data_IF_777547660687
#
_entry.id   IF_777547660687
#
_cell.length_a   1.000
_cell.length_b   1.000
_cell.length_c   1.000
_cell.angle_alpha   90.00
_cell.angle_beta   90.00
_cell.angle_gamma   90.00
#
_symmetry.space_group_name_H-M   'P 1'
#
loop_
_entity.id
_entity.type
_entity.pdbx_description
1 polymer ?
#
# COMPACT_ATOMS: atom_id res chain seq x y z
N UNK A 1 -11.01 -23.34 7.61
CA UNK A 1 -9.91 -21.74 6.95
C UNK A 1 -8.52 -22.44 6.33
N UNK A 2 -8.52 -22.30 5.11
CA UNK A 2 -7.07 -22.87 4.42
C UNK A 2 -6.20 -21.50 4.25
N UNK A 3 -4.63 -21.99 4.28
CA UNK A 3 -4.03 -21.59 4.98
C UNK A 3 -2.73 -21.46 3.57
N UNK A 4 -2.28 -20.75 2.50
CA UNK A 4 -1.44 -21.14 2.34
C UNK A 4 -0.11 -19.92 1.65
N UNK A 5 1.14 -20.40 1.35
CA UNK A 5 2.23 -19.56 0.95
C UNK A 5 2.13 -19.16 -0.63
N UNK A 6 2.70 -18.24 -0.62
CA UNK A 6 3.12 -17.96 -2.07
C UNK A 6 4.07 -17.02 -2.38
N UNK A 7 4.89 -17.42 -3.49
CA UNK A 7 6.55 -16.11 -3.64
C UNK A 7 6.35 -15.48 -4.88
N UNK A 8 5.26 -14.09 -4.67
CA UNK A 8 5.54 -13.03 -5.90
C UNK A 8 6.85 -13.15 -6.14
N UNK A 9 6.80 -13.43 -7.54
CA UNK A 9 8.42 -12.78 -8.54
C UNK A 9 7.91 -11.32 -9.52
N UNK A 10 8.61 -10.80 -9.35
CA UNK A 10 8.90 -9.34 -9.52
C UNK A 10 9.60 -9.66 -10.92
N UNK A 11 8.73 -8.30 -11.89
CA UNK A 11 8.66 -7.98 -12.94
C UNK A 11 10.91 -7.26 -12.94
N UNK A 12 11.05 -6.43 -12.17
CA UNK A 12 12.40 -6.04 -11.87
C UNK A 12 12.43 -6.39 -10.37
N UNK A 13 13.90 -6.35 -9.81
CA UNK A 13 14.22 -6.33 -8.74
C UNK A 13 13.87 -4.88 -8.35
N UNK A 14 13.63 -5.39 -6.96
CA UNK A 14 13.04 -4.22 -5.53
C UNK A 14 13.65 -3.54 -4.81
N UNK A 15 14.52 -2.25 -4.98
CA UNK A 15 15.01 -2.10 -3.90
C UNK A 15 14.65 -0.50 -3.59
N UNK A 16 14.78 -0.50 -1.89
CA UNK A 16 14.19 0.98 -1.69
C UNK A 16 15.65 1.14 -0.37
N UNK A 17 15.53 2.24 0.10
CA UNK A 17 16.74 2.86 0.66
C UNK A 17 17.14 1.91 2.03
N UNK A 18 16.09 0.92 2.59
CA UNK A 18 16.14 0.35 4.08
C UNK A 18 17.22 -1.03 2.83
N UNK A 19 17.07 -1.05 2.03
CA UNK A 19 17.57 -2.41 1.49
C UNK A 19 18.51 -2.20 0.30
N UNK A 20 19.11 -0.83 0.15
CA UNK A 20 20.20 0.07 -0.72
C UNK A 20 21.43 -0.41 -0.50
N UNK A 21 21.89 -1.47 -1.40
CA UNK A 21 23.59 -1.51 -1.36
C UNK A 21 24.58 -0.77 -2.59
N UNK A 22 25.29 0.01 -2.25
CA UNK A 22 26.16 0.46 -3.35
C UNK A 22 26.90 -0.64 -4.69
N UNK A 23 26.97 -1.79 -3.82
CA UNK A 23 27.66 -3.09 -4.18
C UNK A 23 26.42 -3.81 -5.30
N UNK A 24 25.68 -3.30 -5.52
CA UNK A 24 24.05 -3.66 -6.60
C UNK A 24 23.99 -4.79 -5.74
N UNK A 25 24.46 -5.42 -4.97
CA UNK A 25 24.01 -6.87 -3.85
C UNK A 25 22.71 -6.84 -3.38
N UNK A 26 22.11 -5.84 -2.78
CA UNK A 26 20.85 -5.16 -2.73
C UNK A 26 19.80 -5.70 -3.05
N UNK A 27 18.53 -5.28 -2.51
CA UNK A 27 17.10 -5.17 -2.96
C UNK A 27 16.48 -6.68 -3.31
N UNK A 28 15.37 -6.83 -3.59
CA UNK A 28 14.86 -8.52 -4.06
C UNK A 28 14.03 -8.98 -5.25
N UNK A 29 14.00 -10.02 -5.54
CA UNK A 29 13.13 -10.55 -6.63
C UNK A 29 12.12 -10.73 -5.71
N UNK A 30 11.43 -11.78 -5.27
CA UNK A 30 10.42 -12.25 -4.94
C UNK A 30 9.98 -11.47 -3.25
N UNK A 31 8.44 -11.75 -3.34
CA UNK A 31 8.22 -11.17 -2.26
C UNK A 31 7.32 -12.62 -1.59
N UNK A 32 7.27 -12.58 -0.24
CA UNK A 32 6.39 -13.61 0.43
C UNK A 32 4.95 -13.75 0.60
N UNK A 33 3.95 -13.74 0.27
CA UNK A 33 2.68 -13.08 0.95
C UNK A 33 2.33 -15.03 1.07
N UNK A 34 0.70 -14.89 2.20
CA UNK A 34 0.06 -15.86 2.98
C UNK A 34 -1.64 -15.61 2.29
N UNK A 35 -1.78 -16.44 1.80
CA UNK A 35 -3.41 -16.69 1.22
C UNK A 35 -4.12 -17.13 2.38
N UNK A 36 -5.51 -16.76 2.96
CA UNK A 36 -6.62 -17.12 3.61
C UNK A 36 -7.47 -17.39 3.11
N UNK A 37 -8.29 -18.86 3.07
CA UNK A 37 -9.54 -18.91 2.07
C UNK A 37 -10.31 -18.99 3.43
N UNK A 38 -11.50 -18.63 3.52
CA UNK A 38 -12.44 -19.34 4.34
C UNK A 38 -13.49 -19.74 3.55
N UNK A 39 -14.08 -20.39 4.19
CA UNK A 39 -15.42 -21.14 3.93
C UNK A 39 -16.41 -21.11 4.97
N UNK A 40 -17.97 -20.88 5.04
CA UNK A 40 -19.13 -21.05 5.90
C UNK A 40 -19.63 -22.08 5.07
N UNK A 41 -20.79 -22.54 6.13
CA UNK A 41 -21.84 -23.68 6.18
C UNK A 41 -22.36 -23.51 4.95
N UNK A 42 -22.92 -22.74 4.61
CA UNK A 42 -23.74 -22.23 3.54
C UNK A 42 -22.60 -22.42 2.13
N UNK A 43 -21.56 -23.02 2.27
CA UNK A 43 -20.50 -22.68 0.48
C UNK A 43 -20.21 -21.38 0.18
N UNK A 44 -20.41 -20.23 1.23
CA UNK A 44 -19.68 -19.26 0.67
C UNK A 44 -18.61 -19.10 1.18
N UNK A 45 -17.22 -19.14 0.10
CA UNK A 45 -16.25 -19.29 0.17
C UNK A 45 -15.14 -17.67 -0.37
N UNK A 46 -14.57 -17.14 0.74
CA UNK A 46 -14.44 -15.69 0.60
C UNK A 46 -12.49 -16.13 0.73
N UNK A 47 -11.64 -15.22 0.16
CA UNK A 47 -10.08 -15.08 -0.08
C UNK A 47 -9.59 -13.39 0.66
N UNK A 48 -8.81 -13.66 1.66
CA UNK A 48 -8.07 -12.82 1.99
C UNK A 48 -6.09 -12.87 1.81
N UNK A 49 -5.32 -11.78 1.67
CA UNK A 49 -4.30 -11.96 1.61
C UNK A 49 -3.22 -11.07 2.42
N UNK A 50 -2.37 -11.84 3.17
CA UNK A 50 -1.43 -11.11 3.70
C UNK A 50 0.31 -10.75 3.09
N UNK A 51 0.32 -8.90 2.95
CA UNK A 51 1.73 -8.89 2.45
C UNK A 51 2.38 -8.80 3.67
N UNK A 52 3.27 -9.34 4.82
CA UNK A 52 3.85 -9.02 5.57
C UNK A 52 5.72 -8.26 5.29
N UNK A 53 5.68 -7.53 6.19
CA UNK A 53 6.97 -6.51 5.94
C UNK A 53 7.86 -6.31 6.86
N UNK A 54 8.97 -6.86 7.01
CA UNK A 54 10.16 -7.06 7.84
C UNK A 54 10.01 -5.42 8.96
N UNK A 55 10.01 -4.46 8.33
CA UNK A 55 9.51 -3.33 8.71
C UNK A 55 9.19 -3.03 9.79
N UNK A 56 8.15 -4.05 10.01
CA UNK A 56 6.99 -4.22 11.14
C UNK A 56 7.18 -5.35 11.87
N UNK A 57 8.11 -6.02 11.89
CA UNK A 57 8.56 -7.20 12.14
C UNK A 57 8.06 -8.66 11.72
N UNK A 58 7.37 -8.33 10.57
CA UNK A 58 6.24 -9.89 10.14
C UNK A 58 7.48 -10.42 8.99
N UNK A 59 6.69 -11.46 9.02
CA UNK A 59 7.26 -12.33 8.10
C UNK A 59 5.99 -13.32 7.54
N UNK A 60 6.05 -13.92 6.36
CA UNK A 60 5.10 -15.25 6.22
C UNK A 60 5.03 -16.23 7.18
N UNK A 61 6.40 -16.57 8.09
CA UNK A 61 6.16 -17.43 9.15
C UNK A 61 5.25 -16.66 10.33
N UNK A 62 5.62 -15.44 10.72
CA UNK A 62 4.65 -15.24 11.72
C UNK A 62 3.35 -14.95 11.75
N UNK A 63 3.09 -14.50 10.15
CA UNK A 63 1.44 -14.74 9.84
C UNK A 63 1.03 -15.79 9.50
N UNK A 64 1.74 -17.13 9.47
CA UNK A 64 0.85 -18.76 9.78
C UNK A 64 1.37 -18.83 10.89
N UNK A 65 2.07 -18.40 11.84
CA UNK A 65 2.04 -18.84 13.18
C UNK A 65 1.00 -18.17 13.83
N UNK A 66 0.75 -16.81 13.22
CA UNK A 66 -0.77 -16.20 14.23
C UNK A 66 -2.09 -17.05 13.24
N UNK A 67 -1.99 -17.33 12.32
CA UNK A 67 -3.06 -17.87 11.38
C UNK A 67 -3.63 -19.05 12.07
N UNK A 68 -2.44 -19.64 12.45
CA UNK A 68 -2.26 -21.32 13.19
C UNK A 68 -3.12 -21.11 14.62
N UNK A 69 -3.44 -19.82 15.22
CA UNK A 69 -4.14 -19.82 16.21
C UNK A 69 -5.19 -19.55 16.37
N UNK A 70 -5.69 -19.07 15.40
CA UNK A 70 -7.12 -19.08 15.04
C UNK A 70 -8.25 -19.80 14.80
N UNK A 71 -9.20 -20.22 15.81
CA UNK A 71 -10.31 -20.74 15.87
C UNK A 71 -11.21 -20.31 14.74
N UNK A 72 -11.42 -21.26 13.58
CA UNK A 72 -12.57 -20.61 12.20
C UNK A 72 -13.96 -20.75 12.98
N UNK A 73 -13.51 -21.06 13.90
CA UNK A 73 -15.45 -21.28 14.07
C UNK A 73 -15.53 -19.86 15.42
N UNK A 74 -14.62 -19.16 15.58
CA UNK A 74 -14.96 -17.62 16.15
C UNK A 74 -14.89 -17.24 14.92
N UNK A 75 -14.83 -17.18 13.61
CA UNK A 75 -14.98 -16.34 12.48
C UNK A 75 -16.11 -16.10 12.09
N UNK A 76 -16.83 -14.89 11.55
CA UNK A 76 -18.44 -15.04 11.24
C UNK A 76 -18.39 -13.50 10.01
N UNK A 77 -19.07 -14.00 8.89
CA UNK A 77 -19.43 -13.13 7.83
C UNK A 77 -20.47 -12.07 8.22
N UNK A 78 -21.43 -12.60 9.48
CA UNK A 78 -22.40 -11.58 9.61
C UNK A 78 -21.93 -10.94 11.17
N UNK A 79 -20.87 -11.07 11.75
CA UNK A 79 -20.36 -10.30 12.26
C UNK A 79 -18.65 -10.24 12.32
N UNK A 80 -18.66 -9.32 11.75
CA UNK A 80 -17.37 -9.07 11.78
C UNK A 80 -16.59 -7.94 12.33
N UNK A 81 -17.19 -7.11 13.39
CA UNK A 81 -16.55 -6.49 14.27
C UNK A 81 -16.09 -7.73 15.47
N UNK A 82 -17.23 -8.69 15.71
CA UNK A 82 -16.54 -9.43 17.00
C UNK A 82 -15.90 -10.16 16.76
N UNK A 83 -15.36 -10.82 15.34
CA UNK A 83 -14.34 -11.50 14.68
C UNK A 83 -13.27 -11.16 14.68
N UNK A 84 -12.71 -9.60 14.49
CA UNK A 84 -11.56 -8.73 14.80
C UNK A 84 -11.62 -8.83 16.54
N UNK A 85 -12.29 -8.58 17.26
CA UNK A 85 -11.96 -8.28 18.80
C UNK A 85 -11.18 -10.09 19.01
N UNK A 86 -12.27 -10.59 18.62
CA UNK A 86 -11.61 -11.53 18.76
C UNK A 86 -9.93 -12.48 18.56
N UNK A 87 -9.60 -11.91 17.34
CA UNK A 87 -8.42 -11.65 16.77
C UNK A 87 -7.46 -11.20 17.37
N UNK A 88 -7.94 -9.55 17.78
CA UNK A 88 -7.36 -8.73 18.62
C UNK A 88 -6.73 -9.47 20.22
N UNK A 89 -7.78 -10.39 20.60
CA UNK A 89 -7.70 -11.13 22.02
C UNK A 89 -6.40 -12.16 22.02
N UNK A 90 -5.99 -12.52 20.64
CA UNK A 90 -5.51 -13.61 20.61
C UNK A 90 -4.00 -12.94 20.79
N UNK A 91 -3.47 -11.72 20.10
CA UNK A 91 -1.93 -10.98 20.03
C UNK A 91 -2.65 -9.70 19.28
N UNK A 92 -1.86 -8.78 20.16
CA UNK A 92 -1.64 -7.19 19.32
C UNK A 92 -1.09 -7.12 18.22
N UNK A 93 -0.01 -7.63 17.84
CA UNK A 93 0.65 -7.59 16.55
C UNK A 93 -0.08 -8.44 15.50
N UNK A 94 0.82 -8.59 14.42
CA UNK A 94 0.67 -9.38 13.49
C UNK A 94 -0.84 -8.11 12.41
N UNK A 95 -0.56 -7.38 12.17
CA UNK A 95 -1.67 -6.57 11.27
C UNK A 95 -1.73 -7.04 10.45
N UNK A 96 -0.81 -7.53 9.50
CA UNK A 96 -1.21 -8.41 7.96
C UNK A 96 -1.59 -9.74 7.82
N UNK A 97 -1.58 -10.31 8.87
CA UNK A 97 -2.24 -11.74 9.29
C UNK A 97 -3.49 -11.51 9.53
N UNK A 98 -4.20 -10.08 10.77
CA UNK A 98 -5.37 -10.11 10.81
C UNK A 98 -6.31 -9.37 9.18
N UNK A 99 -5.03 -8.14 8.71
CA UNK A 99 -5.41 -7.58 7.50
C UNK A 99 -6.41 -8.77 6.47
N UNK A 100 -5.47 -10.08 6.70
CA UNK A 100 -5.67 -10.87 5.66
C UNK A 100 -7.32 -11.47 5.83
N UNK A 101 -7.20 -11.84 7.37
CA UNK A 101 -8.86 -12.13 7.69
C UNK A 101 -9.29 -11.53 7.79
N UNK A 102 -9.36 -10.04 8.05
CA UNK A 102 -10.38 -8.89 7.40
C UNK A 102 -10.83 -8.79 6.06
N UNK A 103 -10.23 -9.22 5.14
CA UNK A 103 -10.08 -9.15 3.55
C UNK A 103 -11.15 -10.35 3.14
N UNK A 104 -10.71 -11.55 3.84
CA UNK A 104 -11.77 -12.41 3.74
C UNK A 104 -13.14 -12.17 4.50
N UNK A 105 -13.33 -11.89 5.90
CA UNK A 105 -14.67 -11.39 6.05
C UNK A 105 -15.37 -10.69 5.36
N UNK A 106 -14.83 -9.65 5.00
CA UNK A 106 -15.82 -8.64 4.15
C UNK A 106 -16.07 -9.06 2.48
N UNK A 107 -15.36 -10.04 1.91
CA UNK A 107 -15.24 -10.87 0.87
C UNK A 107 -16.70 -11.70 1.04
N UNK A 108 -16.87 -11.99 1.94
CA UNK A 108 -17.95 -13.27 2.35
C UNK A 108 -19.09 -12.17 2.99
N UNK A 109 -19.02 -11.70 3.45
CA UNK A 109 -19.69 -10.24 4.06
C UNK A 109 -21.00 -9.96 2.62
N UNK A 110 -19.83 -9.19 1.62
CA UNK A 110 -19.90 -8.44 0.64
C UNK A 110 -20.90 -9.51 -0.29
N UNK A 111 -20.34 -11.20 -0.82
CA UNK A 111 -20.80 -11.50 -1.37
C UNK A 111 -22.09 -11.92 -0.97
N UNK A 112 -22.63 -12.01 0.16
CA UNK A 112 -23.67 -12.37 1.06
C UNK A 112 -25.01 -11.37 0.79
N UNK A 113 -24.35 -10.16 1.12
CA UNK A 113 -25.08 -8.75 0.72
C UNK A 113 -25.22 -8.66 -1.02
N UNK A 114 -25.10 -9.92 -1.87
CA UNK A 114 -24.89 -9.64 -3.22
C UNK A 114 -24.56 -8.17 -3.82
N UNK A 115 -23.62 -7.66 -3.09
CA UNK A 115 -22.62 -6.35 -3.42
C UNK A 115 -21.63 -6.60 -3.43
N UNK A 116 -20.95 -5.51 -4.63
CA UNK A 116 -19.19 -5.54 -4.22
C UNK A 116 -18.86 -4.83 -3.26
N UNK A 117 -17.85 -4.71 -2.85
CA UNK A 117 -17.25 -3.78 -1.47
C UNK A 117 -17.25 -3.04 -1.40
N UNK A 118 -17.23 -1.74 -1.88
CA UNK A 118 -17.01 -0.72 -2.28
C UNK A 118 -18.59 -0.40 -2.37
N UNK A 119 -19.58 -0.74 -2.59
CA UNK A 119 -20.95 -0.81 -2.60
C UNK A 119 -21.34 -0.78 -0.69
N UNK A 120 -21.14 -2.47 -0.42
CA UNK A 120 -21.22 -2.80 0.85
C UNK A 120 -20.83 -1.68 2.04
N UNK A 121 -19.70 -0.96 1.85
CA UNK A 121 -19.01 0.05 2.31
C UNK A 121 -19.90 1.34 2.48
N UNK A 122 -20.65 1.38 1.67
CA UNK A 122 -21.64 2.64 0.84
C UNK A 122 -20.55 3.92 0.23
N UNK A 123 -19.59 3.84 -0.08
CA UNK A 123 -18.77 4.28 -0.65
C UNK A 123 -19.33 4.99 -2.32
N UNK A 124 -19.84 3.39 -3.16
CA UNK A 124 -19.60 3.63 -4.64
C UNK A 124 -17.94 3.32 -5.55
N UNK A 125 -17.94 3.64 -6.66
CA UNK A 125 -16.92 3.44 -7.14
C UNK A 125 -16.56 4.24 -7.97
N UNK A 126 -16.33 5.09 -8.60
CA UNK A 126 -16.52 5.62 -9.78
C UNK A 126 -15.49 5.42 -11.03
N UNK A 127 -15.99 4.60 -11.75
CA UNK A 127 -15.57 4.05 -13.00
C UNK A 127 -14.59 5.82 -13.89
N UNK A 128 -13.10 5.01 -13.88
CA UNK A 128 -12.83 6.00 -14.86
C UNK A 128 -12.41 7.48 -14.17
N UNK A 129 -12.50 7.71 -12.71
CA UNK A 129 -11.86 8.45 -12.09
C UNK A 129 -10.65 8.11 -11.36
N UNK A 130 -9.99 7.31 -11.07
CA UNK A 130 -9.22 6.77 -9.93
C UNK A 130 -8.42 6.57 -10.92
N UNK A 131 -6.90 7.01 -10.80
CA UNK A 131 -5.47 6.72 -10.96
C UNK A 131 -4.59 5.90 -9.78
N UNK A 132 -3.63 5.18 -10.08
CA UNK A 132 -2.47 4.98 -9.17
C UNK A 132 -1.48 5.54 -10.07
N UNK A 133 -0.40 5.74 -9.29
CA UNK A 133 0.87 5.52 -9.69
C UNK A 133 1.71 4.52 -9.95
N UNK A 134 2.76 4.73 -10.94
CA UNK A 134 3.67 2.97 -11.32
C UNK A 134 4.96 3.39 -10.47
N UNK A 135 5.14 2.50 -10.02
CA UNK A 135 6.39 2.75 -9.16
C UNK A 135 7.81 2.63 -9.28
N UNK A 136 8.91 3.41 -9.68
CA UNK A 136 10.17 2.73 -9.80
C UNK A 136 11.46 2.72 -8.82
N UNK A 137 11.70 2.00 -8.53
CA UNK A 137 12.13 1.46 -7.04
C UNK A 137 13.81 1.91 -7.57
N UNK A 138 15.15 1.95 -6.69
CA UNK A 138 15.98 2.59 -6.92
C UNK A 138 16.86 1.42 -7.44
N UNK A 139 17.76 1.92 -8.50
CA UNK A 139 18.29 1.11 -9.07
C UNK A 139 19.65 2.02 -9.96
N UNK A 140 20.54 1.33 -11.09
CA UNK A 140 21.49 2.01 -11.79
C UNK A 140 20.52 3.49 -12.70
N UNK A 141 21.16 4.58 -12.86
CA UNK A 141 20.12 5.36 -13.68
C UNK A 141 20.08 4.49 -15.38
N UNK A 142 20.59 4.09 -15.99
CA UNK A 142 20.45 3.23 -16.98
C UNK A 142 19.01 2.28 -16.96
N UNK A 143 19.55 1.90 -15.69
CA UNK A 143 17.92 0.78 -15.47
C UNK A 143 16.89 1.85 -15.23
N UNK A 144 17.07 2.95 -14.10
CA UNK A 144 16.04 3.89 -14.04
C UNK A 144 15.48 4.42 -15.70
N UNK A 145 16.27 5.09 -16.74
CA UNK A 145 15.89 4.95 -17.78
C UNK A 145 14.93 4.40 -18.14
N UNK A 146 15.56 3.13 -18.28
CA UNK A 146 14.55 1.76 -19.03
C UNK A 146 13.12 1.60 -18.36
N UNK A 147 13.16 1.99 -17.08
CA UNK A 147 12.30 1.40 -16.56
C UNK A 147 11.02 2.76 -16.84
N UNK A 148 11.51 3.96 -16.99
CA UNK A 148 10.84 5.19 -16.95
C UNK A 148 10.34 4.81 -18.39
N UNK A 149 10.95 4.27 -19.28
CA UNK A 149 10.15 4.26 -21.12
C UNK A 149 9.22 3.28 -20.88
N UNK A 150 9.86 2.01 -20.47
CA UNK A 150 8.83 1.23 -19.75
C UNK A 150 7.20 1.00 -19.24
N UNK A 151 7.14 2.32 -18.44
CA UNK A 151 6.28 2.78 -17.92
C UNK A 151 6.08 3.96 -17.98
N UNK A 152 6.15 4.39 -19.88
CA UNK A 152 5.22 5.45 -20.67
C UNK A 152 4.04 5.65 -20.58
N UNK A 153 3.37 4.54 -20.72
CA UNK A 153 1.74 4.21 -20.48
C UNK A 153 0.94 5.26 -19.32
N UNK A 154 2.01 5.38 -18.25
CA UNK A 154 1.52 5.45 -16.83
C UNK A 154 1.18 7.01 -16.41
N UNK A 155 0.19 7.97 -16.07
CA UNK A 155 0.70 9.22 -16.48
C UNK A 155 0.94 9.55 -15.13
N UNK A 156 1.42 9.12 -13.96
CA UNK A 156 1.99 9.27 -13.07
C UNK A 156 2.95 8.73 -12.65
N UNK A 157 4.54 8.72 -12.01
CA UNK A 157 5.21 7.57 -11.67
C UNK A 157 5.29 7.59 -9.95
N UNK A 158 5.84 7.20 -9.23
CA UNK A 158 6.40 7.23 -7.70
C UNK A 158 7.98 6.74 -8.08
N UNK A 159 8.47 7.71 -7.18
CA UNK A 159 10.17 7.04 -7.25
C UNK A 159 10.96 7.30 -5.85
N UNK A 160 11.51 5.79 -5.36
CA UNK A 160 12.11 6.00 -4.42
C UNK A 160 13.30 6.62 -4.07
N UNK A 161 13.80 7.57 -3.63
CA UNK A 161 14.96 8.48 -2.70
C UNK A 161 15.08 7.56 -1.61
N UNK A 162 16.49 8.10 -1.23
CA UNK A 162 16.95 8.00 0.05
C UNK A 162 18.24 7.12 -0.16
N UNK A 163 18.95 7.63 -1.29
CA UNK A 163 20.25 6.92 -1.27
C UNK A 163 21.23 7.78 -2.12
N UNK A 164 22.52 7.49 -2.14
CA UNK A 164 23.37 8.29 -2.82
C UNK A 164 23.41 8.47 -4.24
N UNK A 165 22.45 7.68 -4.77
CA UNK A 165 21.81 7.52 -6.46
C UNK A 165 20.82 8.87 -6.77
N UNK A 166 20.05 9.31 -5.63
CA UNK A 166 18.78 10.17 -6.09
C UNK A 166 19.14 11.10 -7.18
N UNK A 167 20.03 11.55 -7.32
CA UNK A 167 20.54 13.35 -8.13
C UNK A 167 20.54 12.53 -9.61
N UNK A 168 21.60 11.78 -9.84
CA UNK A 168 21.83 10.79 -10.85
C UNK A 168 20.60 10.64 -11.06
N UNK A 169 19.68 9.45 -10.59
CA UNK A 169 18.05 9.08 -11.12
C UNK A 169 17.14 9.80 -11.56
N UNK A 170 17.19 10.65 -10.50
CA UNK A 170 16.33 12.15 -10.82
C UNK A 170 16.32 12.75 -12.47
N UNK A 171 17.69 13.09 -12.67
CA UNK A 171 18.25 13.48 -13.87
C UNK A 171 17.87 11.90 -14.86
N UNK A 172 18.03 10.68 -14.57
CA UNK A 172 18.01 9.67 -15.77
C UNK A 172 16.25 9.61 -16.10
N UNK A 173 15.46 9.80 -15.07
CA UNK A 173 13.88 9.34 -15.14
C UNK A 173 13.50 11.03 -16.08
N UNK A 174 14.10 11.72 -15.65
CA UNK A 174 14.25 13.37 -16.52
C UNK A 174 14.25 13.63 -17.81
N UNK A 175 15.55 12.74 -18.04
CA UNK A 175 15.76 12.40 -19.53
C UNK A 175 14.73 12.14 -19.97
N UNK A 176 13.99 10.39 -19.84
CA UNK A 176 12.64 9.74 -20.35
C UNK A 176 11.59 10.80 -20.60
N UNK A 177 11.37 11.24 -18.93
CA UNK A 177 10.12 11.67 -18.82
C UNK A 177 10.02 12.87 -18.22
N UNK A 178 10.32 14.07 -19.37
CA UNK A 178 10.74 15.56 -18.95
C UNK A 178 9.32 15.94 -18.05
N UNK A 179 8.39 16.40 -18.53
CA UNK A 179 7.03 16.26 -17.75
C UNK A 179 6.07 15.91 -16.77
N UNK A 180 6.66 14.45 -17.06
CA UNK A 180 5.61 13.57 -15.99
C UNK A 180 5.66 13.83 -14.67
N UNK A 181 4.45 13.63 -13.73
CA UNK A 181 4.24 14.06 -12.74
C UNK A 181 4.95 12.69 -11.52
N UNK A 182 5.31 12.99 -10.73
CA UNK A 182 6.09 12.22 -10.08
C UNK A 182 5.93 12.40 -8.66
N UNK A 183 5.52 11.66 -7.69
CA UNK A 183 5.28 11.32 -6.37
C UNK A 183 6.79 11.01 -5.80
N UNK A 184 7.03 11.35 -4.82
CA UNK A 184 8.85 10.92 -4.21
C UNK A 184 8.44 10.27 -2.77
N UNK A 185 9.27 9.24 -2.92
CA UNK A 185 9.25 8.13 -1.48
C UNK A 185 10.54 7.94 -0.55
N UNK A 186 10.85 8.47 0.44
CA UNK A 186 12.27 8.85 0.85
C UNK A 186 12.34 7.49 1.70
N UNK A 187 10.85 6.79 2.03
CA UNK A 187 10.95 5.50 3.02
C UNK A 187 11.98 5.37 3.67
N UNK A 188 12.38 6.63 4.54
CA UNK A 188 12.74 6.49 6.19
C UNK A 188 14.47 6.97 5.44
N UNK A 189 14.80 7.50 4.11
CA UNK A 189 15.85 7.43 4.20
C UNK A 189 17.31 8.97 4.73
N UNK A 190 16.69 9.54 4.53
CA UNK A 190 17.21 10.55 5.50
C UNK A 190 17.25 10.72 6.80
N UNK A 191 18.18 11.09 7.37
CA UNK A 191 18.00 10.99 8.94
C UNK A 191 18.22 12.28 10.04
N UNK A 192 17.65 13.35 9.36
CA UNK A 192 18.20 14.69 10.05
C UNK A 192 17.05 15.58 9.15
N UNK A 193 16.32 16.56 9.94
CA UNK A 193 15.63 17.26 9.90
C UNK A 193 16.56 18.32 8.56
N UNK A 194 17.75 18.65 8.93
CA UNK A 194 18.01 19.73 7.82
C UNK A 194 18.47 18.84 6.43
N UNK A 195 18.81 17.65 6.74
CA UNK A 195 19.01 16.87 5.22
C UNK A 195 17.89 16.45 4.24
N UNK A 196 16.87 16.30 5.22
CA UNK A 196 15.72 16.08 4.54
C UNK A 196 15.06 17.59 3.80
N UNK A 197 15.02 18.69 4.27
CA UNK A 197 15.14 19.78 4.20
C UNK A 197 16.12 19.91 2.63
N UNK A 198 17.13 19.97 2.67
CA UNK A 198 17.75 20.37 1.90
C UNK A 198 17.37 19.37 0.55
N UNK A 199 17.35 18.53 0.45
CA UNK A 199 16.54 17.47 -0.25
C UNK A 199 15.35 17.89 -0.99
N UNK A 200 14.48 18.03 0.24
CA UNK A 200 13.32 18.40 -0.18
C UNK A 200 13.47 19.61 -1.31
N UNK A 201 14.16 20.39 -0.80
CA UNK A 201 14.39 22.20 -1.45
C UNK A 201 14.97 21.85 -2.87
N UNK A 202 15.71 20.60 -3.03
CA UNK A 202 16.42 20.24 -4.01
C UNK A 202 15.10 20.05 -5.18
N UNK A 203 14.48 18.50 -4.80
CA UNK A 203 13.47 18.14 -5.45
C UNK A 203 12.48 19.01 -5.74
N UNK A 204 12.01 20.14 -5.76
CA UNK A 204 10.72 21.06 -5.34
C UNK A 204 11.48 22.41 -6.62
N UNK A 205 12.54 22.11 -7.53
CA UNK A 205 12.86 22.94 -7.88
C UNK A 205 12.28 21.94 -9.71
N UNK A 206 12.13 20.84 -9.08
CA UNK A 206 11.12 20.45 -10.49
C UNK A 206 9.49 20.86 -10.09
N UNK A 207 8.94 21.17 -10.92
CA UNK A 207 7.46 21.74 -11.00
C UNK A 207 6.30 20.54 -11.04
N UNK A 208 7.04 19.22 -11.04
CA UNK A 208 6.19 18.21 -11.49
C UNK A 208 6.28 17.39 -10.51
N UNK A 209 7.17 17.78 -9.67
CA UNK A 209 7.02 16.61 -7.90
C UNK A 209 5.64 17.51 -7.11
N UNK A 210 4.96 15.98 -6.78
CA UNK A 210 3.34 16.19 -6.71
C UNK A 210 3.61 16.75 -4.81
N UNK A 211 4.87 15.33 -3.95
CA UNK A 211 4.90 15.69 -2.83
C UNK A 211 5.78 15.04 -2.27
N UNK A 212 6.43 14.55 -0.99
CA UNK A 212 7.27 13.65 -0.95
C UNK A 212 6.63 12.63 0.36
N UNK A 213 6.98 11.56 0.16
CA UNK A 213 6.29 10.65 1.14
C UNK A 213 7.46 10.40 2.36
N UNK A 214 7.15 10.23 3.54
CA UNK A 214 8.05 9.46 4.69
C UNK A 214 9.61 9.98 4.44
N UNK A 215 10.12 11.02 4.17
CA UNK A 215 11.68 11.49 3.76
C UNK A 215 12.33 10.84 5.88
N UNK A 216 11.97 10.51 6.85
CA UNK A 216 13.18 10.48 7.72
C UNK A 216 12.30 9.46 8.30
N UNK A 217 13.08 8.95 9.18
CA UNK A 217 12.37 7.92 10.35
C UNK A 217 11.03 7.80 11.07
N UNK A 218 10.37 6.97 11.51
CA UNK A 218 8.99 7.35 12.12
C UNK A 218 9.10 7.45 13.59
N UNK A 219 10.34 7.14 13.85
CA UNK A 219 10.66 7.64 15.46
C UNK A 219 11.30 8.65 15.51
N UNK A 220 11.67 9.59 14.27
CA UNK A 220 11.62 11.63 14.60
C UNK A 220 10.74 11.88 14.94
N UNK A 221 10.92 12.68 16.69
CA UNK A 221 10.45 13.64 17.25
C UNK A 221 9.04 14.22 16.67
N UNK A 222 8.52 14.77 17.33
CA UNK A 222 6.94 15.02 16.45
C UNK A 222 7.88 16.82 16.75
N UNK A 223 8.20 17.63 17.14
CA UNK A 223 8.79 18.95 16.91
C UNK A 223 9.84 18.63 15.89
N UNK A 224 10.25 17.91 15.57
CA UNK A 224 11.37 17.57 14.06
C UNK A 224 10.33 17.91 13.09
N UNK A 225 9.58 17.23 13.23
CA UNK A 225 8.10 16.55 12.13
C UNK A 225 7.18 17.92 11.69
N UNK A 226 7.31 18.88 12.89
CA UNK A 226 6.76 20.24 12.36
C UNK A 226 7.72 21.20 12.34
N UNK A 227 9.01 21.09 12.66
CA UNK A 227 9.76 22.01 12.16
C UNK A 227 9.90 21.46 10.31
N UNK A 228 9.91 20.47 10.04
CA UNK A 228 10.23 20.49 8.52
C UNK A 228 9.08 21.02 7.98
N UNK A 229 7.73 20.15 8.41
CA UNK A 229 6.62 20.53 7.92
C UNK A 229 6.89 22.32 7.41
N UNK A 230 6.84 22.98 8.36
CA UNK A 230 6.55 24.35 8.75
C UNK A 230 7.62 24.91 7.02
N UNK A 231 8.47 24.29 7.35
CA UNK A 231 9.86 25.06 6.12
C UNK A 231 9.70 24.11 4.75
N UNK A 232 8.91 22.62 4.57
CA UNK A 232 9.39 22.05 3.18
C UNK A 232 8.15 22.98 1.96
N UNK A 233 8.97 23.10 1.11
CA UNK A 233 8.39 23.39 0.10
C UNK A 233 7.40 22.76 -0.58
N UNK A 234 7.51 21.08 -0.72
CA UNK A 234 6.39 20.41 -0.50
C UNK A 234 5.48 19.81 0.39
N UNK A 235 4.49 19.55 -0.03
CA UNK A 235 3.32 18.42 0.82
C UNK A 235 4.66 17.34 1.38
N UNK A 236 4.04 16.75 2.32
CA UNK A 236 5.23 15.67 3.46
C UNK A 236 3.83 14.97 3.64
N UNK A 237 3.90 13.92 3.07
CA UNK A 237 2.72 12.79 3.37
C UNK A 237 3.38 11.23 4.20
N UNK A 238 2.72 11.13 5.57
CA UNK A 238 3.08 9.87 6.29
C UNK A 238 2.84 8.74 6.04
N UNK A 239 4.07 7.89 5.76
CA UNK A 239 3.40 5.94 5.57
C UNK A 239 3.82 5.30 6.88
N UNK A 240 5.30 4.96 6.97
CA UNK A 240 5.87 4.66 8.14
C UNK A 240 5.34 4.98 9.63
N UNK A 241 4.93 6.58 9.60
CA UNK A 241 4.33 6.96 11.14
C UNK A 241 2.88 6.91 11.01
N UNK A 242 2.00 6.33 9.97
CA UNK A 242 0.70 6.15 9.91
C UNK A 242 0.63 4.80 9.82
N UNK A 243 0.03 4.33 11.00
CA UNK A 243 -0.54 2.69 11.55
C UNK A 243 -1.78 2.76 12.18
N UNK A 244 -2.26 3.82 12.65
CA UNK A 244 -3.19 3.36 13.47
C UNK A 244 -4.09 4.79 13.66
N UNK A 245 -5.35 4.89 14.14
CA UNK A 245 -6.12 5.98 14.30
C UNK A 245 -5.55 6.50 15.36
N UNK A 246 -5.17 6.11 16.55
CA UNK A 246 -4.68 6.90 17.68
C UNK A 246 -3.47 8.13 17.12
N UNK A 247 -3.06 7.69 15.54
CA UNK A 247 -1.63 8.40 15.13
C UNK A 247 -2.35 9.80 15.09
N UNK A 248 -3.72 10.18 14.39
CA UNK A 248 -4.21 11.07 14.00
C UNK A 248 -3.65 12.34 14.33
N UNK A 249 -3.68 12.36 15.88
CA UNK A 249 -3.63 14.02 15.98
C UNK A 249 -2.48 14.69 16.06
N UNK A 250 -1.40 13.69 15.84
CA UNK A 250 -0.03 13.67 15.71
C UNK A 250 0.18 14.60 14.38
N UNK A 251 -0.12 13.58 13.30
CA UNK A 251 -0.30 13.14 12.21
C UNK A 251 -0.76 14.63 11.40
N UNK A 252 -2.06 14.83 12.13
CA UNK A 252 -1.96 16.40 11.93
C UNK A 252 -1.29 17.36 12.15
N UNK A 253 -0.51 17.58 12.89
CA UNK A 253 0.60 18.69 13.64
C UNK A 253 1.65 18.21 12.85
N UNK A 254 2.02 17.42 12.37
CA UNK A 254 3.29 16.59 11.12
C UNK A 254 3.01 16.50 10.16
N UNK A 255 2.14 16.14 9.85
CA UNK A 255 2.38 16.05 7.74
C UNK A 255 0.91 16.56 7.15
N UNK A 256 1.19 16.82 5.93
CA UNK A 256 0.21 17.46 4.84
C UNK A 256 -0.93 16.06 4.65
N UNK A 257 -0.36 14.61 4.59
CA UNK A 257 -1.05 13.57 4.08
C UNK A 257 -0.92 12.34 4.81
N UNK A 258 -1.59 11.63 4.59
CA UNK A 258 -1.11 9.78 4.97
C UNK A 258 -1.35 9.50 3.97
N UNK A 259 -0.55 8.14 4.11
CA UNK A 259 -0.69 7.17 3.56
C UNK A 259 -0.86 5.61 3.82
N UNK A 260 -2.09 5.33 3.88
CA UNK A 260 -2.59 4.01 4.71
C UNK A 260 -2.33 2.92 4.14
N UNK A 261 -1.60 1.91 4.09
CA UNK A 261 -1.70 0.38 3.60
C UNK A 261 -2.73 -0.75 4.87
N UNK A 262 -3.47 -1.80 3.59
CA UNK A 262 -3.91 -2.34 4.43
C UNK A 262 -3.31 -3.56 5.22
N UNK A 263 -2.16 -3.90 4.76
CA UNK A 263 -1.51 -4.96 5.25
C UNK A 263 -0.72 -4.28 7.02
N UNK A 264 -0.09 -3.31 6.83
CA UNK A 264 0.20 -2.51 8.32
C UNK A 264 -1.18 -1.98 9.19
N UNK A 265 -2.15 -1.67 8.91
CA UNK A 265 -3.53 -0.98 9.36
C UNK A 265 -4.07 -2.33 10.02
N UNK A 266 -4.07 -3.56 9.77
CA UNK A 266 -4.60 -4.77 9.95
C UNK A 266 -6.28 -5.01 9.29
N UNK A 267 -6.35 -3.98 7.91
CA UNK A 267 -7.24 -5.04 7.29
C UNK A 267 -8.20 -3.70 6.63
N UNK A 268 -9.30 -3.98 5.65
CA UNK A 268 -9.93 -2.69 4.85
C UNK A 268 -11.01 -2.28 6.03
N UNK A 269 -11.20 -3.10 7.15
CA UNK A 269 -12.37 -2.24 8.37
C UNK A 269 -11.49 -0.81 9.34
N UNK A 270 -10.33 -1.16 9.21
CA UNK A 270 -9.87 -0.45 10.10
C UNK A 270 -9.00 1.12 9.60
N UNK A 271 -8.34 0.30 7.92
CA UNK A 271 -8.11 1.49 6.70
C UNK A 271 -9.38 2.44 6.80
N UNK A 272 -10.82 1.92 6.74
CA UNK A 272 -12.18 2.62 6.30
C UNK A 272 -11.69 3.68 7.94
N UNK A 273 -11.86 3.29 8.93
CA UNK A 273 -11.76 4.12 10.23
C UNK A 273 -10.82 4.67 10.34
N UNK A 274 -9.65 4.64 9.66
CA UNK A 274 -8.49 5.48 9.71
C UNK A 274 -8.46 6.35 8.42
N UNK A 275 -8.78 6.41 7.52
CA UNK A 275 -9.14 7.45 6.50
C UNK A 275 -9.64 8.11 6.58
N UNK A 276 -11.42 7.87 7.04
CA UNK A 276 -12.61 8.37 7.37
C UNK A 276 -12.06 9.90 9.01
N UNK A 277 -10.84 9.54 9.71
CA UNK A 277 -10.82 9.95 10.86
C UNK A 277 -9.67 10.93 10.24
N UNK A 278 -8.50 10.35 9.67
CA UNK A 278 -7.89 11.43 8.89
C UNK A 278 -8.20 12.40 7.72
N UNK A 279 -9.57 12.35 7.10
CA UNK A 279 -10.45 13.31 6.32
C UNK A 279 -11.18 14.59 7.41
N UNK A 280 -11.08 13.91 8.15
CA UNK A 280 -11.95 14.53 9.78
C UNK A 280 -11.07 15.29 10.02
N UNK A 281 -9.62 15.27 10.07
CA UNK A 281 -8.64 16.42 11.08
C UNK A 281 -7.82 16.87 9.68
N UNK A 282 -8.63 17.15 8.27
CA UNK A 282 -8.37 17.68 7.08
C UNK A 282 -7.19 17.39 6.57
N UNK A 283 -6.39 16.44 7.14
CA UNK A 283 -5.51 15.68 5.90
C UNK A 283 -5.79 14.77 4.47
N UNK A 284 -4.96 15.27 3.57
CA UNK A 284 -5.28 14.14 2.44
C UNK A 284 -4.46 13.08 2.74
N UNK A 285 -5.38 12.00 1.53
CA UNK A 285 -5.48 10.73 1.98
C UNK A 285 -4.96 10.34 0.92
N UNK A 286 -4.16 8.82 0.88
CA UNK A 286 -3.87 7.77 -0.03
C UNK A 286 -4.27 6.57 0.26
N UNK A 287 -4.16 5.39 -0.12
CA UNK A 287 -3.85 4.37 0.22
C UNK A 287 -2.99 3.75 -1.08
N UNK A 288 -2.43 3.15 -0.51
CA UNK A 288 -0.82 2.24 -0.93
C UNK A 288 -1.10 1.15 -0.60
N UNK A 289 0.24 0.15 -1.29
CA UNK A 289 0.51 -1.15 -0.78
C UNK A 289 1.98 -1.68 -1.04
N UNK A 290 1.88 -3.03 -0.38
CA UNK A 290 3.39 -3.37 -0.71
C UNK A 290 3.98 -4.28 -1.94
N UNK A 291 3.96 -5.03 -1.90
CA UNK A 291 4.41 -6.11 -3.13
C UNK A 291 3.17 -7.24 -3.10
N UNK A 292 1.96 -6.78 -3.56
CA UNK A 292 0.93 -7.89 -2.95
C UNK A 292 0.23 -8.32 -4.83
N UNK A 293 -0.44 -9.05 -4.27
CA UNK A 293 -1.73 -9.75 -6.06
C UNK A 293 -2.81 -8.82 -5.52
N UNK A 294 -3.80 -9.24 -7.31
CA UNK A 294 -4.82 -8.47 -6.99
C UNK A 294 -6.21 -8.73 -5.77
N UNK A 295 -5.23 -9.81 -4.93
CA UNK A 295 -6.83 -9.64 -3.99
C UNK A 295 -5.99 -8.66 -2.86
N UNK A 296 -5.18 -8.37 -2.44
CA UNK A 296 -5.18 -7.34 -1.65
C UNK A 296 -5.14 -5.78 -2.44
N UNK A 297 -5.02 -5.70 -3.58
CA UNK A 297 -4.80 -4.45 -4.36
C UNK A 297 -6.56 -4.30 -4.61
N UNK A 298 -7.22 -5.48 -4.89
CA UNK A 298 -8.62 -5.23 -5.31
C UNK A 298 -9.30 -4.47 -4.12
N UNK A 299 -8.74 -5.30 -2.78
CA UNK A 299 -9.31 -4.90 -1.11
C UNK A 299 -8.95 -2.87 -1.14
N UNK A 300 -7.67 -2.82 -1.81
CA UNK A 300 -7.49 -1.02 -1.70
C UNK A 300 -8.16 -0.80 -2.09
N UNK A 301 -8.28 -0.76 -3.38
CA UNK A 301 -9.48 0.09 -4.84
C UNK A 301 -10.84 0.20 -4.40
N UNK A 302 -11.46 -0.74 -3.57
CA UNK A 302 -12.17 -0.53 -2.75
C UNK A 302 -12.88 0.53 -1.93
N UNK A 303 -11.69 1.11 -1.30
CA UNK A 303 -11.98 2.50 -0.52
C UNK A 303 -10.92 3.77 -1.02
N UNK A 304 -11.12 3.63 -2.63
CA UNK A 304 -10.33 4.66 -3.59
C UNK A 304 -11.07 6.09 -3.24
N UNK A 305 -12.76 5.88 -2.74
CA UNK A 305 -13.51 7.47 -2.93
C UNK A 305 -13.35 7.69 -1.59
N UNK A 306 -12.41 7.17 -0.74
CA UNK A 306 -11.92 7.48 0.38
C UNK A 306 -10.45 8.13 0.42
N UNK A 307 -9.91 8.48 -0.91
CA UNK A 307 -8.95 9.07 -1.16
C UNK A 307 -8.41 9.84 -1.95
N UNK A 308 -7.43 11.04 -2.05
CA UNK A 308 -7.38 11.53 -2.59
C UNK A 308 -5.89 11.09 -3.66
N UNK A 309 -5.51 10.45 -3.20
CA UNK A 309 -4.74 9.65 -4.14
C UNK A 309 -4.70 7.71 -3.92
N UNK A 310 -3.72 7.33 -5.14
CA UNK A 310 -3.92 5.87 -5.09
C UNK A 310 -2.14 5.19 -5.45
N UNK A 311 -1.62 4.39 -4.93
CA UNK A 311 0.23 3.61 -4.95
C UNK A 311 -0.29 2.70 -4.59
N UNK A 312 -1.65 1.80 -5.52
CA UNK A 312 -1.83 0.71 -5.58
C UNK A 312 -1.21 -0.35 -6.70
N UNK A 313 -0.29 -0.18 -7.19
CA UNK A 313 0.53 -0.94 -8.05
C UNK A 313 1.28 -2.52 -7.51
N UNK A 314 1.01 -2.97 -6.94
CA UNK A 314 1.77 -3.82 -6.79
C UNK A 314 1.92 -5.18 -7.30
N UNK A 315 0.73 -5.45 -8.08
CA UNK A 315 0.22 -6.45 -8.28
C UNK A 315 0.98 -6.18 -10.13
N UNK A 316 1.02 -5.13 -10.13
CA UNK A 316 1.41 -4.83 -11.76
C UNK A 316 3.57 -4.87 -12.06
N UNK A 317 3.68 -4.82 -10.77
CA UNK A 317 4.98 -5.52 -10.41
C UNK A 317 5.50 -6.30 -10.56
N UNK A 318 4.47 -7.61 -10.42
CA UNK A 318 4.50 -8.88 -10.60
C UNK A 318 4.31 -9.94 -11.68
N UNK A 319 5.34 -10.68 -12.03
CA UNK A 319 4.84 -11.56 -13.14
C UNK A 319 3.95 -12.67 -13.17
N UNK A 320 3.38 -13.47 -11.99
CA UNK A 320 2.60 -14.45 -11.59
C UNK A 320 1.51 -13.96 -10.17
N UNK A 321 1.16 -13.19 -10.83
CA UNK A 321 -0.60 -12.96 -10.06
C UNK A 321 -1.54 -14.11 -10.15
N UNK A 322 -0.76 -15.10 -8.49
CA UNK A 322 -2.26 -15.98 -9.67
C UNK A 322 -4.00 -15.40 -9.20
N UNK A 323 -3.88 -14.69 -9.09
CA UNK A 323 -5.50 -13.63 -8.76
C UNK A 323 -5.78 -12.95 -10.40
N UNK A 324 -6.69 -12.80 -10.29
CA UNK A 324 -7.22 -11.65 -11.67
C UNK A 324 -8.55 -10.65 -10.49
N UNK A 325 -8.41 -9.45 -10.46
CA UNK A 325 -9.49 -8.55 -9.95
C UNK A 325 -9.79 -6.80 -10.17
N UNK A 326 -9.34 -6.19 -10.03
CA UNK A 326 -9.54 -4.41 -10.16
C UNK A 326 -8.23 -4.95 -10.87
N UNK A 327 -8.41 -3.29 -12.24
CA UNK A 327 -6.81 -3.72 -13.31
C UNK A 327 -6.02 -2.02 -12.69
N UNK A 328 -5.05 -2.06 -13.01
CA UNK A 328 -4.27 -0.59 -12.66
C UNK A 328 -3.86 -0.50 -14.60
N UNK A 329 -4.73 -0.39 -15.51
CA UNK A 329 -3.73 -0.34 -17.03
C UNK A 329 -4.05 0.93 -17.15
N UNK A 330 -2.63 1.28 -17.56
CA UNK A 330 -2.33 2.49 -17.85
C UNK A 330 -2.45 3.25 -16.93
N UNK A 331 -2.35 3.36 -15.21
CA UNK A 331 -2.69 3.70 -14.42
C UNK A 331 -4.23 3.37 -13.72
N UNK A 332 -5.30 3.31 -14.97
CA UNK A 332 -6.31 3.92 -14.42
C UNK A 332 -6.83 2.44 -13.75
N UNK A 333 -7.51 2.54 -12.39
CA UNK A 333 -7.86 1.60 -11.68
C UNK A 333 -9.41 1.66 -11.82
N UNK A 334 -9.80 0.15 -12.33
CA UNK A 334 -11.14 -0.04 -12.52
C UNK A 334 -10.99 -1.37 -11.89
N UNK A 335 -12.87 -1.64 -11.79
CA UNK A 335 -13.49 -3.16 -12.32
C UNK A 335 -14.26 -3.52 -12.80
N UNK A 336 -14.52 -2.71 -14.28
CA UNK A 336 -15.10 -2.81 -15.13
C UNK A 336 -14.73 -4.28 -15.72
N UNK A 337 -13.84 -4.89 -16.33
CA UNK A 337 -13.04 -6.49 -16.25
C UNK A 337 -12.77 -7.33 -14.97
N UNK A 338 -13.43 -6.79 -13.68
CA UNK A 338 -13.29 -8.02 -12.58
C UNK A 338 -13.93 -8.98 -12.97
N UNK A 339 -13.87 -10.51 -12.43
CA UNK A 339 -14.53 -11.42 -13.05
C UNK A 339 -15.77 -12.28 -12.25
N UNK A 340 -15.98 -11.02 -11.13
CA UNK A 340 -17.31 -11.46 -10.28
C UNK A 340 -17.86 -10.66 -9.77
N UNK A 341 -19.31 -10.39 -9.82
CA UNK A 341 -19.75 -9.26 -9.67
C UNK A 341 -19.67 -8.37 -8.37
N UNK A 342 -19.77 -9.80 -7.04
CA UNK A 342 -19.64 -9.38 -5.85
C UNK A 342 -18.15 -9.64 -4.77
N UNK A 343 -18.77 -9.15 -3.81
CA UNK A 343 -17.52 -9.35 -2.63
C UNK A 343 -16.67 -8.27 -3.29
N UNK A 344 -14.92 -8.78 -2.76
CA UNK A 344 -13.81 -8.24 -3.55
C UNK A 344 -13.73 -8.05 -5.34
N UNK A 345 -14.29 -8.60 -5.89
CA UNK A 345 -14.54 -9.00 -7.55
C UNK A 345 -12.91 -9.73 -7.81
N UNK A 346 -12.68 -10.47 -7.26
CA UNK A 346 -11.41 -11.38 -7.72
C UNK A 346 -11.64 -12.86 -7.82
N UNK A 347 -11.11 -13.23 -8.70
CA UNK A 347 -11.13 -14.95 -8.64
C UNK A 347 -9.32 -15.59 -9.38
N UNK A 348 -9.50 -16.94 -8.83
CA UNK A 348 -7.91 -17.65 -9.44
C UNK A 348 -8.42 -17.02 -10.49
N UNK A 349 -6.54 -16.72 -10.60
CA UNK A 349 -6.35 -17.21 -12.43
C UNK A 349 -6.38 -19.09 -12.66
N UNK A 350 -7.16 -19.15 -13.54
CA UNK A 350 -6.90 -20.90 -14.19
C UNK A 350 -5.49 -21.29 -14.61
#
# INVERSE_FOLDING_TARGET
MEIWRYDLALTHRWTIASNFKADGTGGKDVYKTVFVELTAPDGTKAVGESAPSSRYAESADTVEAFLRKVDPNRLSFDDIPGSLAYLDSIEAANHSAKGAIDIALLDGAAQRAGLPLYDYFKLGFREGAHHTSFTIGIDSPEKIRQKVLEAEQYPMLKVKVGSPLDRVNMEALRSAAPTKTVRVDGNEGWKTPDEALRNIEWLAKDPNIEFIEQPMPSSTPPKDWQWLKARSPLPIMADESCISIADIPMLADCFNAVNVKLCKTGGPSTAFALLSAARKAGLKTMIGCMIESSVLISAAAHLAELTNHLDIDGNLLITNDPFQGSTGAKGLVSFGAAPTPTGLRVARRK
#
